data_IF_468725906158
#
_entry.id   IF_468725906158
#
_cell.length_a   1.000
_cell.length_b   1.000
_cell.length_c   1.000
_cell.angle_alpha   90.00
_cell.angle_beta   90.00
_cell.angle_gamma   90.00
#
_symmetry.space_group_name_H-M   'P 1'
#
loop_
_entity.id
_entity.type
_entity.pdbx_description
1 polymer ?
#
# COMPACT_ATOMS: atom_id res chain seq x y z
N UNK A 1 14.58 -28.36 42.66
CA UNK A 1 13.79 -27.52 41.46
C UNK A 1 13.98 -26.33 41.45
N UNK A 2 14.38 -26.08 40.29
CA UNK A 2 13.62 -24.19 39.78
C UNK A 2 13.72 -25.00 38.53
N UNK A 3 12.87 -24.67 37.54
CA UNK A 3 13.16 -24.59 36.33
C UNK A 3 12.38 -23.36 35.74
N UNK A 4 13.78 -22.72 35.45
CA UNK A 4 13.78 -21.48 34.48
C UNK A 4 14.01 -21.56 33.67
N UNK A 5 13.15 -21.91 32.62
CA UNK A 5 13.58 -22.29 31.45
C UNK A 5 13.69 -20.91 30.49
N UNK A 6 14.50 -20.90 29.81
CA UNK A 6 15.46 -19.29 29.34
C UNK A 6 14.17 -19.19 27.85
N UNK A 7 13.19 -18.62 28.30
CA UNK A 7 12.42 -18.13 26.73
C UNK A 7 13.40 -17.51 25.76
N UNK A 8 14.01 -18.56 24.67
CA UNK A 8 14.39 -17.63 23.76
C UNK A 8 13.98 -17.23 22.68
N UNK A 9 13.75 -16.49 22.07
CA UNK A 9 13.56 -16.17 20.90
C UNK A 9 12.45 -14.98 20.56
N UNK A 10 12.11 -14.07 21.51
CA UNK A 10 10.90 -12.57 21.40
C UNK A 10 12.37 -11.64 21.47
N UNK A 11 13.54 -11.43 20.77
CA UNK A 11 14.21 -10.28 20.66
C UNK A 11 13.54 -8.75 20.02
N UNK A 12 13.73 -7.61 19.90
CA UNK A 12 12.39 -6.96 19.78
C UNK A 12 12.86 -6.84 18.36
N UNK A 13 11.54 -6.73 17.78
CA UNK A 13 11.06 -6.73 16.13
C UNK A 13 12.34 -5.66 15.80
N UNK A 14 13.20 -6.45 14.97
CA UNK A 14 14.51 -6.08 14.44
C UNK A 14 13.42 -5.43 12.94
N UNK A 15 12.94 -4.29 13.03
CA UNK A 15 12.09 -3.41 11.85
C UNK A 15 13.50 -3.15 10.68
N UNK A 16 14.71 -3.62 11.09
CA UNK A 16 15.85 -3.45 10.44
C UNK A 16 16.47 -3.95 9.41
N UNK A 17 15.67 -4.85 8.55
CA UNK A 17 15.74 -5.33 7.39
C UNK A 17 15.49 -4.29 6.38
N UNK A 18 16.96 -3.15 6.11
CA UNK A 18 15.80 -2.79 5.01
C UNK A 18 16.24 -3.58 3.38
N UNK A 19 15.21 -3.60 3.31
CA UNK A 19 14.82 -4.94 2.14
C UNK A 19 14.90 -4.08 1.08
N UNK A 20 15.86 -3.88 0.13
CA UNK A 20 15.76 -3.20 -0.92
C UNK A 20 15.25 -3.94 -1.72
N UNK A 21 13.48 -3.11 -1.74
CA UNK A 21 12.37 -3.90 -2.67
C UNK A 21 12.45 -2.90 -3.64
N UNK A 22 12.20 -3.56 -5.22
CA UNK A 22 12.15 -3.40 -6.32
C UNK A 22 11.33 -1.67 -6.80
N UNK A 23 11.82 -0.44 -6.49
CA UNK A 23 11.49 0.65 -6.58
C UNK A 23 11.01 1.66 -5.59
N UNK A 24 11.17 0.55 -4.34
CA UNK A 24 10.72 1.44 -3.25
C UNK A 24 12.19 1.51 -2.11
N UNK A 25 12.51 2.59 -2.31
CA UNK A 25 13.41 3.73 -1.39
C UNK A 25 13.31 3.58 -0.20
N UNK A 26 11.87 3.43 0.46
CA UNK A 26 11.52 4.05 1.73
C UNK A 26 10.59 3.33 2.26
N UNK A 27 10.36 2.75 3.82
CA UNK A 27 9.86 2.38 4.70
C UNK A 27 8.35 2.96 4.51
N UNK A 28 8.57 4.17 4.58
CA UNK A 28 6.95 5.12 4.28
C UNK A 28 6.28 4.81 3.13
N UNK A 29 7.24 4.28 2.02
CA UNK A 29 6.69 4.48 0.98
C UNK A 29 5.81 3.13 0.19
N UNK A 30 6.76 1.83 1.06
CA UNK A 30 6.48 0.52 1.49
C UNK A 30 4.76 0.44 1.86
N UNK A 31 5.06 1.37 2.72
CA UNK A 31 3.54 1.32 3.84
C UNK A 31 2.10 1.72 2.87
N UNK A 32 2.95 3.15 2.18
CA UNK A 32 1.58 3.81 1.13
C UNK A 32 1.18 2.88 0.01
N UNK A 33 2.47 2.33 -0.64
CA UNK A 33 1.68 1.64 -1.76
C UNK A 33 1.41 0.39 -1.35
N UNK A 34 1.23 -0.82 -0.33
CA UNK A 34 0.66 -1.61 0.09
C UNK A 34 -0.47 -1.13 0.83
N UNK A 35 -1.10 -0.08 1.37
CA UNK A 35 -2.25 0.43 1.70
C UNK A 35 -3.19 0.93 0.33
N UNK A 36 -2.44 1.35 -0.54
CA UNK A 36 -3.40 1.78 -2.22
C UNK A 36 -3.47 0.19 -2.47
N UNK A 37 -2.42 -0.68 -2.68
CA UNK A 37 -2.85 -1.83 -3.11
C UNK A 37 -3.88 -2.71 -2.36
N UNK A 38 -4.03 -2.12 -1.00
CA UNK A 38 -4.96 -3.23 -0.61
C UNK A 38 -6.23 -2.91 -0.72
N UNK A 39 -6.20 -1.35 -0.71
CA UNK A 39 -8.17 -0.49 -1.08
C UNK A 39 -8.37 -1.30 -2.36
N UNK A 40 -7.10 -1.43 -3.70
CA UNK A 40 -7.68 -1.87 -4.71
C UNK A 40 -8.64 -3.65 -4.76
N UNK A 41 -7.44 -4.35 -3.96
CA UNK A 41 -8.09 -5.96 -3.64
C UNK A 41 -9.07 -5.96 -2.53
N UNK A 42 -9.62 -4.66 -1.85
CA UNK A 42 -10.88 -4.82 -0.94
C UNK A 42 -12.06 -4.45 -1.73
N UNK A 43 -11.90 -3.66 -3.49
CA UNK A 43 -12.45 -3.28 -4.27
C UNK A 43 -12.55 -4.42 -5.38
N UNK A 44 -12.64 -5.74 -4.96
CA UNK A 44 -12.25 -6.78 -5.72
C UNK A 44 -11.22 -7.10 -7.28
N UNK A 45 -10.08 -5.85 -6.95
CA UNK A 45 -8.97 -6.48 -7.81
C UNK A 45 -8.33 -7.89 -7.84
N UNK A 46 -8.08 -8.28 -8.72
CA UNK A 46 -7.63 -9.74 -8.62
C UNK A 46 -5.94 -9.57 -8.19
N UNK A 47 -5.60 -10.16 -7.67
CA UNK A 47 -4.50 -10.80 -7.17
C UNK A 47 -2.83 -10.91 -8.14
N UNK A 48 -2.11 -10.38 -8.14
CA UNK A 48 -0.94 -10.75 -8.56
C UNK A 48 -0.15 -11.61 -8.52
N UNK A 49 -0.50 -12.12 -7.31
CA UNK A 49 0.10 -13.61 -6.75
C UNK A 49 -0.63 -14.84 -6.33
N UNK A 50 -0.61 -16.08 -6.25
CA UNK A 50 -1.18 -16.80 -5.96
C UNK A 50 -1.53 -16.94 -4.51
N UNK A 51 -2.68 -16.65 -3.09
CA UNK A 51 -2.46 -16.36 -2.22
C UNK A 51 -2.52 -17.61 -1.50
N UNK A 52 -1.35 -17.20 -0.25
CA UNK A 52 -1.05 -18.52 0.53
C UNK A 52 -2.57 -18.44 1.39
N UNK A 53 -2.32 -19.68 1.24
CA UNK A 53 -4.18 -20.38 2.34
C UNK A 53 -4.12 -19.30 3.36
N UNK A 54 -2.97 -19.51 4.36
CA UNK A 54 -2.59 -19.17 5.22
C UNK A 54 -2.30 -17.55 5.32
N UNK A 55 -2.49 -16.98 4.28
CA UNK A 55 -2.38 -15.38 3.77
C UNK A 55 -2.68 -14.72 3.14
N UNK A 56 -4.05 -15.13 3.18
CA UNK A 56 -5.83 -14.95 2.65
C UNK A 56 -6.15 -13.04 2.97
N UNK A 57 -5.35 -12.51 3.76
CA UNK A 57 -5.64 -11.04 4.28
C UNK A 57 -5.19 -10.12 2.86
N UNK A 58 -5.72 -9.18 2.34
CA UNK A 58 -5.65 -7.79 1.61
C UNK A 58 -4.78 -7.42 1.76
N UNK A 59 -4.17 -7.15 3.04
CA UNK A 59 -2.95 -6.68 3.38
C UNK A 59 -1.51 -7.49 3.54
N UNK A 60 -1.78 -8.53 3.63
CA UNK A 60 -0.67 -9.42 3.30
C UNK A 60 -0.22 -9.40 1.82
N UNK A 61 -1.22 -9.68 1.16
CA UNK A 61 -1.12 -10.06 -0.08
C UNK A 61 -0.66 -8.57 -1.09
N UNK A 62 -1.23 -7.59 -0.47
CA UNK A 62 -0.54 -6.45 -1.07
C UNK A 62 0.99 -6.65 -0.75
N UNK A 63 1.54 -6.44 0.46
CA UNK A 63 2.82 -6.74 1.11
C UNK A 63 3.11 -7.33 0.11
N UNK A 64 3.19 -8.39 0.02
CA UNK A 64 4.18 -9.45 -0.46
C UNK A 64 4.07 -8.86 -2.38
N UNK A 65 2.87 -8.45 -2.62
CA UNK A 65 3.06 -8.16 -4.13
C UNK A 65 4.44 -6.70 -4.15
N UNK A 66 3.70 -5.92 -3.49
CA UNK A 66 5.09 -5.02 -3.23
C UNK A 66 6.24 -4.83 -3.24
N UNK A 67 6.67 -6.16 -2.26
CA UNK A 67 7.90 -6.64 -1.95
C UNK A 67 8.56 -7.35 -2.73
N UNK A 68 7.56 -7.90 -3.52
CA UNK A 68 8.03 -8.51 -5.06
C UNK A 68 8.48 -7.72 -5.89
N UNK A 69 7.67 -6.51 -6.09
CA UNK A 69 7.91 -5.68 -7.32
C UNK A 69 6.44 -5.32 -8.48
N UNK A 70 5.93 -6.38 -8.17
CA UNK A 70 4.77 -7.10 -8.85
C UNK A 70 3.51 -5.56 -8.69
N UNK A 71 3.56 -4.85 -7.84
CA UNK A 71 2.72 -3.72 -7.99
C UNK A 71 3.46 -2.02 -8.93
N UNK A 72 2.91 -1.38 -10.04
CA UNK A 72 3.59 -0.73 -10.42
C UNK A 72 2.98 0.74 -10.43
N UNK A 73 3.86 1.65 -10.24
CA UNK A 73 3.56 2.52 -9.10
C UNK A 73 4.38 3.97 -9.90
N UNK A 74 3.77 4.78 -9.66
CA UNK A 74 4.71 6.29 -10.03
C UNK A 74 4.85 7.59 -8.99
N UNK A 75 5.62 7.58 -8.46
CA UNK A 75 5.80 8.43 -7.89
C UNK A 75 5.85 9.93 -8.01
N UNK A 76 4.67 10.48 -7.90
CA UNK A 76 4.31 12.35 -8.14
C UNK A 76 5.31 13.35 -7.28
N UNK A 77 5.86 13.85 -7.57
CA UNK A 77 6.68 15.07 -6.62
C UNK A 77 5.54 16.56 -7.19
N UNK A 78 4.56 16.56 -6.80
CA UNK A 78 4.01 17.83 -6.48
C UNK A 78 4.39 18.70 -5.59
N UNK A 79 5.19 19.78 -6.47
CA UNK A 79 5.38 21.08 -5.68
C UNK A 79 3.90 21.93 -5.33
N UNK A 80 3.66 22.49 -4.22
CA UNK A 80 2.79 22.35 -3.91
C UNK A 80 1.86 23.49 -4.55
N UNK A 81 1.53 23.62 -5.92
CA UNK A 81 0.91 24.15 -6.97
C UNK A 81 -0.60 23.67 -6.43
N UNK A 82 -1.48 25.06 -5.39
CA UNK A 82 -2.77 25.33 -5.17
C UNK A 82 -4.09 25.12 -5.72
N UNK A 83 -4.38 24.68 -4.70
CA UNK A 83 -5.80 24.11 -4.80
C UNK A 83 -7.18 24.82 -5.50
N UNK A 84 -6.84 24.83 -7.23
CA UNK A 84 -7.69 24.97 -8.23
C UNK A 84 -8.82 24.17 -8.18
N UNK A 85 -9.59 23.75 -7.04
CA UNK A 85 -11.20 22.82 -7.40
C UNK A 85 -11.98 23.76 -8.06
N UNK A 86 -11.61 23.46 -9.53
CA UNK A 86 -13.53 23.89 -10.75
C UNK A 86 -13.49 23.20 -11.54
N UNK A 87 -14.50 22.34 -11.01
CA UNK A 87 -15.08 21.46 -12.25
C UNK A 87 -17.01 21.28 -11.74
N UNK A 88 -17.46 22.04 -12.34
CA UNK A 88 -19.02 22.24 -11.84
C UNK A 88 -19.72 22.54 -13.61
N UNK A 89 -19.69 21.68 -14.34
CA UNK A 89 -20.73 21.79 -15.76
C UNK A 89 -21.62 22.74 -15.70
N UNK A 90 -21.72 23.49 -16.96
CA UNK A 90 -22.78 23.89 -17.72
C UNK A 90 -24.65 23.44 -17.22
N UNK A 91 -25.29 24.66 -17.07
CA UNK A 91 -26.41 24.49 -16.72
C UNK A 91 -26.51 25.44 -18.20
N UNK A 92 -27.09 25.28 -19.23
CA UNK A 92 -28.14 26.01 -19.94
C UNK A 92 -29.73 25.79 -20.07
N UNK A 93 -29.90 27.20 -19.53
CA UNK A 93 -31.43 27.65 -19.59
C UNK A 93 -31.61 28.34 -20.82
N UNK A 94 -32.52 27.72 -21.36
CA UNK A 94 -32.84 28.62 -22.52
C UNK A 94 -33.58 29.77 -22.72
N UNK A 95 -32.98 30.85 -24.34
CA UNK A 95 -33.64 31.27 -24.56
C UNK A 95 -35.45 30.77 -24.24
N UNK A 96 -36.10 32.84 -23.91
CA UNK A 96 -37.36 32.28 -24.01
C UNK A 96 -37.47 33.94 -24.73
N UNK A 97 -38.46 34.67 -25.80
CA UNK A 97 -38.71 35.64 -26.58
C UNK A 97 -38.76 37.04 -25.51
#
# INVERSE_FOLDING_TARGET
MDDTKKIAGVGPINIRDEGTWPGIDSRFRLIVVSALRSKQLQRGALPRITPDPLKRRNTSIALEEVKQGLVPFTVTFEDPKDNGSGNGNQMGIDEVD
#
